data_IF_687438543084
#
_entry.id   IF_687438543084
#
_cell.length_a   1.000
_cell.length_b   1.000
_cell.length_c   1.000
_cell.angle_alpha   90.00
_cell.angle_beta   90.00
_cell.angle_gamma   90.00
#
_symmetry.space_group_name_H-M   'P 1'
#
loop_
_entity.id
_entity.type
_entity.pdbx_description
1 polymer ?
#
# COMPACT_ATOMS: atom_id res chain seq x y z
N UNK A 1 -17.25 -4.10 15.72
CA UNK A 1 -16.73 -4.38 15.11
C UNK A 1 -15.69 -3.52 14.43
N UNK A 2 -14.43 -3.92 14.77
CA UNK A 2 -13.25 -3.57 14.07
C UNK A 2 -13.07 -3.20 12.88
N UNK A 3 -12.67 -1.90 12.49
CA UNK A 3 -12.85 -1.16 10.56
C UNK A 3 -11.36 -1.08 10.22
N UNK A 4 -10.82 -1.66 8.85
CA UNK A 4 -9.80 -1.61 8.40
C UNK A 4 -10.22 -0.99 7.49
N UNK A 5 -9.45 0.54 7.20
CA UNK A 5 -9.60 1.10 5.93
C UNK A 5 -7.89 0.78 5.13
N UNK A 6 -8.10 0.21 3.62
CA UNK A 6 -7.06 0.32 2.74
C UNK A 6 -6.90 1.48 2.30
N UNK A 7 -5.70 2.24 2.74
CA UNK A 7 -5.80 3.63 1.87
C UNK A 7 -4.89 3.47 1.06
N UNK A 8 -5.16 4.05 -0.74
CA UNK A 8 -3.81 4.09 -1.24
C UNK A 8 -4.12 4.27 -2.75
N UNK A 9 -3.20 4.13 -4.07
CA UNK A 9 -3.53 4.07 -5.35
C UNK A 9 -4.04 2.68 -5.94
N UNK A 10 -4.05 2.85 -7.11
CA UNK A 10 -4.35 1.46 -8.17
C UNK A 10 -4.37 0.57 -8.12
N UNK A 11 -3.47 -0.17 -6.82
CA UNK A 11 -2.48 -1.35 -6.28
C UNK A 11 -3.68 -1.24 -5.12
N UNK A 12 -4.51 -0.32 -4.84
CA UNK A 12 -5.55 -0.49 -3.56
C UNK A 12 -6.91 -0.49 -4.34
N UNK A 13 -7.12 0.11 -4.80
CA UNK A 13 -8.43 0.64 -5.85
C UNK A 13 -8.98 -0.39 -6.67
N UNK A 14 -10.19 -0.72 -6.95
CA UNK A 14 -11.15 -1.69 -7.03
C UNK A 14 -11.31 -2.91 -6.35
N UNK A 15 -12.68 -3.53 -6.25
CA UNK A 15 -12.60 -4.52 -4.96
C UNK A 15 -12.49 -5.85 -6.27
N UNK A 16 -12.58 -5.37 -7.32
CA UNK A 16 -12.48 -6.56 -7.94
C UNK A 16 -12.35 -6.56 -9.81
N UNK A 17 -11.18 -7.57 -10.04
CA UNK A 17 -11.45 -7.04 -11.85
C UNK A 17 -12.73 -7.19 -12.97
N UNK A 18 -12.44 -7.13 -13.78
CA UNK A 18 -13.19 -6.86 -14.91
C UNK A 18 -13.66 -8.47 -15.00
N UNK A 19 -13.51 -9.53 -14.88
CA UNK A 19 -14.17 -10.99 -14.88
C UNK A 19 -14.34 -11.37 -13.74
N UNK A 20 -14.16 -10.34 -12.36
CA UNK A 20 -15.30 -10.51 -11.17
C UNK A 20 -14.53 -11.54 -9.94
N UNK A 21 -13.12 -11.53 -10.57
CA UNK A 21 -11.94 -11.76 -9.58
C UNK A 21 -11.79 -10.95 -8.49
N UNK A 22 -11.45 -11.38 -7.33
CA UNK A 22 -11.35 -10.28 -5.84
C UNK A 22 -10.14 -10.24 -6.31
N UNK A 23 -9.73 -8.70 -5.79
CA UNK A 23 -8.36 -7.82 -5.71
C UNK A 23 -8.30 -8.15 -3.88
N UNK A 24 -7.57 -6.46 -3.80
CA UNK A 24 -7.31 -6.83 -2.50
C UNK A 24 -8.23 -6.82 -1.09
N UNK A 25 -9.21 -6.05 -1.63
CA UNK A 25 -10.52 -5.94 0.05
C UNK A 25 -10.85 -6.87 0.72
N UNK A 26 -11.82 -6.94 -0.90
CA UNK A 26 -12.21 -9.04 -0.60
C UNK A 26 -11.64 -9.82 -0.01
N UNK A 27 -10.58 -9.79 -0.93
CA UNK A 27 -9.74 -11.00 0.16
C UNK A 27 -9.17 -10.63 1.49
N UNK A 28 -9.15 -9.77 1.74
CA UNK A 28 -8.84 -9.11 3.13
C UNK A 28 -10.07 -9.19 4.42
N UNK A 29 -11.25 -9.26 3.67
CA UNK A 29 -11.92 -9.25 4.37
C UNK A 29 -13.08 -11.17 4.67
N UNK A 30 -12.60 -11.64 3.72
CA UNK A 30 -12.74 -12.77 3.85
C UNK A 30 -11.54 -13.76 4.79
N UNK A 31 -10.55 -12.98 4.91
CA UNK A 31 -9.55 -13.77 6.06
C UNK A 31 -9.82 -13.00 7.43
N UNK A 32 -10.17 -11.54 7.38
CA UNK A 32 -10.45 -11.62 9.10
C UNK A 32 -11.85 -11.03 8.92
N UNK A 33 -12.45 -12.57 9.37
CA UNK A 33 -13.80 -12.66 9.97
C UNK A 33 -13.75 -11.19 11.15
N UNK A 34 -15.06 -10.68 10.74
CA UNK A 34 -15.67 -10.02 12.08
C UNK A 34 -15.26 -8.82 12.06
N UNK A 35 -14.03 -8.62 10.83
CA UNK A 35 -13.68 -6.95 10.34
C UNK A 35 -14.64 -6.09 9.48
N UNK A 36 -14.65 -5.36 9.68
CA UNK A 36 -15.36 -4.17 8.83
C UNK A 36 -13.94 -3.64 7.86
N UNK A 37 -13.80 -4.12 6.01
CA UNK A 37 -12.80 -3.77 5.16
C UNK A 37 -13.63 -2.51 4.54
N UNK A 38 -12.89 -1.70 4.14
CA UNK A 38 -13.37 -0.44 3.31
C UNK A 38 -12.28 -0.35 2.76
N UNK A 39 -12.30 0.31 0.98
CA UNK A 39 -11.54 -0.06 -0.18
C UNK A 39 -11.50 1.95 -0.44
N UNK A 40 -10.56 2.33 0.36
CA UNK A 40 -10.05 3.73 -0.13
C UNK A 40 -8.68 3.79 -1.18
N UNK A 41 -9.14 2.88 -1.97
CA UNK A 41 -7.85 3.27 -3.14
C UNK A 41 -8.42 3.58 -4.12
N UNK A 42 -8.00 4.92 -4.60
CA UNK A 42 -8.08 5.71 -6.04
C UNK A 42 -7.09 5.46 -7.25
N UNK A 43 -7.05 4.73 -8.27
CA UNK A 43 -6.14 4.60 -9.28
C UNK A 43 -5.96 5.93 -9.64
N UNK A 44 -4.04 5.93 -9.42
CA UNK A 44 -2.85 6.80 -9.94
C UNK A 44 -2.69 7.88 -9.02
N UNK A 45 -3.53 8.31 -8.17
CA UNK A 45 -3.33 9.16 -7.12
C UNK A 45 -1.70 8.92 -6.41
N UNK A 46 -1.39 9.79 -5.89
CA UNK A 46 0.13 10.32 -4.86
C UNK A 46 -0.13 10.08 -3.24
N UNK A 47 0.75 10.46 -2.60
CA UNK A 47 0.57 10.65 -1.52
C UNK A 47 0.20 12.44 -1.18
N UNK A 48 0.06 13.02 -2.42
CA UNK A 48 -0.13 14.44 -2.63
C UNK A 48 -1.63 14.19 -1.95
N UNK A 49 -2.30 13.52 -3.25
CA UNK A 49 -3.68 13.45 -3.18
C UNK A 49 -4.46 12.87 -2.27
N UNK A 50 -3.65 12.00 -1.61
CA UNK A 50 -4.03 11.35 -0.35
C UNK A 50 -4.12 12.29 0.88
N UNK A 51 -3.20 12.97 0.82
CA UNK A 51 -4.04 14.38 2.05
C UNK A 51 -5.02 14.81 1.86
N UNK A 52 -5.37 14.97 0.62
CA UNK A 52 -6.42 16.19 0.33
C UNK A 52 -7.51 15.44 1.06
N UNK A 53 -8.05 13.83 0.82
CA UNK A 53 -8.73 12.94 1.32
C UNK A 53 -8.96 12.56 2.43
N UNK A 54 -7.79 12.31 2.71
CA UNK A 54 -7.42 11.08 4.10
C UNK A 54 -8.49 11.51 5.56
N UNK A 55 -9.27 12.57 5.76
CA UNK A 55 -10.13 12.98 6.12
C UNK A 55 -11.42 12.49 6.03
N UNK A 56 -12.08 12.93 4.82
CA UNK A 56 -13.30 12.13 4.53
C UNK A 56 -13.23 10.21 3.96
N UNK A 57 -11.94 10.00 3.49
CA UNK A 57 -11.95 8.70 2.97
C UNK A 57 -11.45 8.02 3.93
N UNK A 58 -10.77 7.87 5.15
CA UNK A 58 -10.32 7.04 5.93
C UNK A 58 -11.16 7.61 7.55
N UNK A 59 -10.69 8.72 8.02
CA UNK A 59 -10.36 9.02 9.54
C UNK A 59 -11.79 9.32 9.68
N UNK A 60 -13.01 9.80 9.07
CA UNK A 60 -14.39 10.01 9.35
C UNK A 60 -14.78 8.25 9.30
N UNK A 61 -14.54 7.75 9.26
CA UNK A 61 -14.81 6.23 8.95
C UNK A 61 -14.38 5.45 10.58
N UNK A 62 -13.35 6.29 11.64
CA UNK A 62 -12.84 5.96 12.81
C UNK A 62 -12.35 4.73 12.80
N UNK A 63 -10.94 4.21 11.90
CA UNK A 63 -10.61 2.67 12.20
C UNK A 63 -9.99 2.51 13.63
N UNK A 64 -9.53 1.18 12.93
CA UNK A 64 -8.94 0.32 14.10
C UNK A 64 -8.01 0.45 13.51
N UNK A 65 -7.57 0.01 12.15
CA UNK A 65 -6.16 0.17 11.64
C UNK A 65 -6.65 0.93 10.54
N UNK A 66 -5.37 1.48 9.94
CA UNK A 66 -5.44 1.55 8.19
C UNK A 66 -3.99 1.39 7.53
N UNK A 67 -4.07 0.44 6.49
CA UNK A 67 -2.92 0.33 5.50
C UNK A 67 -3.07 1.30 4.74
N UNK A 68 -1.57 1.95 4.51
CA UNK A 68 -0.59 2.98 3.68
C UNK A 68 0.32 2.43 2.30
N UNK A 69 -0.92 2.22 1.09
CA UNK A 69 -0.12 1.69 0.32
C UNK A 69 -0.38 2.78 -0.95
N UNK A 70 1.23 3.57 -1.00
CA UNK A 70 1.55 4.97 -1.89
C UNK A 70 2.83 4.41 -2.41
N UNK A 71 3.45 5.36 -3.24
CA UNK A 71 5.05 5.69 -3.79
C UNK A 71 5.03 4.81 -4.88
N UNK A 72 4.07 4.16 -5.47
CA UNK A 72 3.65 3.54 -7.15
C UNK A 72 3.93 4.96 -8.11
N UNK A 73 2.81 5.66 -7.50
CA UNK A 73 2.73 6.49 -8.40
C UNK A 73 3.60 7.88 -8.14
N UNK A 74 4.26 8.10 -6.62
CA UNK A 74 5.20 9.32 -6.64
C UNK A 74 6.25 8.91 -7.30
N UNK A 75 7.05 7.58 -7.24
CA UNK A 75 8.57 7.47 -7.70
C UNK A 75 7.97 7.41 -9.67
N UNK A 76 7.07 8.03 -10.31
CA UNK A 76 6.85 7.92 -11.45
C UNK A 76 7.50 9.36 -12.27
N UNK A 77 8.70 8.92 -13.05
CA UNK A 77 9.40 10.10 -13.85
C UNK A 77 8.67 11.55 -14.36
N UNK A 78 6.78 11.37 -14.53
CA UNK A 78 5.91 11.98 -15.26
C UNK A 78 5.25 12.60 -14.28
N UNK A 79 5.29 12.40 -12.54
CA UNK A 79 4.45 12.84 -11.37
C UNK A 79 5.10 14.16 -10.55
N UNK A 80 6.36 14.42 -10.56
CA UNK A 80 6.73 15.44 -9.68
C UNK A 80 6.32 15.25 -8.27
N UNK A 81 6.68 14.06 -8.26
CA UNK A 81 6.40 14.35 -6.10
C UNK A 81 8.29 13.78 -6.10
N UNK A 82 9.03 14.20 -4.88
CA UNK A 82 10.23 14.11 -4.40
C UNK A 82 10.12 13.21 -3.38
N UNK A 83 11.57 12.57 -3.37
CA UNK A 83 11.60 11.87 -1.98
C UNK A 83 11.41 12.75 -0.92
N UNK A 84 11.85 14.04 -0.93
CA UNK A 84 11.64 14.89 0.70
C UNK A 84 9.92 14.97 0.30
N UNK A 85 9.39 15.27 -0.65
CA UNK A 85 7.61 15.10 0.00
C UNK A 85 7.30 14.12 0.02
N UNK A 86 7.84 12.80 -0.98
CA UNK A 86 7.32 11.58 0.15
C UNK A 86 6.96 11.24 1.13
N UNK A 87 8.13 11.54 1.61
CA UNK A 87 8.51 11.80 3.11
C UNK A 87 7.66 12.34 4.01
N UNK A 88 7.66 13.61 3.26
CA UNK A 88 6.97 14.85 4.58
C UNK A 88 6.02 14.35 4.63
N UNK A 89 4.47 13.89 3.43
CA UNK A 89 3.08 13.54 3.14
C UNK A 89 3.06 12.44 3.85
N UNK A 90 4.09 11.22 3.75
CA UNK A 90 3.82 10.40 4.74
C UNK A 90 3.94 10.48 6.36
N UNK A 91 4.70 11.57 6.07
CA UNK A 91 4.65 11.51 8.21
C UNK A 91 3.43 12.61 8.53
N UNK A 92 2.96 13.08 7.41
CA UNK A 92 1.78 14.31 7.63
C UNK A 92 0.57 12.95 7.72
N UNK A 93 0.49 12.68 6.96
CA UNK A 93 -0.52 10.80 6.82
C UNK A 93 -0.50 10.33 8.32
N UNK A 94 0.87 9.76 8.51
CA UNK A 94 0.37 9.14 9.58
C UNK A 94 0.31 10.18 11.42
N UNK A 95 0.83 11.23 11.19
CA UNK A 95 0.37 12.03 12.29
C UNK A 95 -1.49 12.33 12.05
N UNK A 96 -2.43 12.29 10.87
CA UNK A 96 -3.71 12.45 10.90
C UNK A 96 -3.92 11.19 11.44
N UNK A 97 -3.29 9.82 11.51
CA UNK A 97 -4.08 8.51 11.31
C UNK A 97 -3.60 8.08 12.89
N UNK A 98 -2.74 8.68 13.68
CA UNK A 98 -1.61 8.21 14.80
C UNK A 98 -1.09 7.00 14.23
N UNK A 99 0.23 6.80 14.98
CA UNK A 99 1.36 5.98 14.12
C UNK A 99 0.70 4.54 14.45
N UNK A 100 0.01 4.28 15.98
CA UNK A 100 -0.43 2.71 16.33
C UNK A 100 -1.81 2.33 15.31
N UNK A 101 -1.82 3.13 14.25
CA UNK A 101 -3.44 2.62 14.00
C UNK A 101 -2.70 2.24 12.43
N UNK A 102 -1.16 3.04 12.09
CA UNK A 102 -0.64 3.08 10.74
C UNK A 102 0.02 1.70 10.32
N UNK A 103 -0.32 1.04 9.43
CA UNK A 103 0.48 -0.02 8.90
C UNK A 103 1.13 0.43 7.27
N UNK A 104 1.85 1.45 7.25
CA UNK A 104 3.36 1.65 6.32
C UNK A 104 3.48 0.75 5.48
N UNK A 105 3.41 0.12 4.16
CA UNK A 105 3.32 -0.59 3.25
C UNK A 105 4.56 -0.21 2.14
N UNK A 106 5.60 -0.73 2.02
CA UNK A 106 6.27 -0.13 0.78
C UNK A 106 5.73 -0.25 -0.40
N UNK A 107 5.91 0.44 -1.48
CA UNK A 107 5.40 0.22 -2.96
C UNK A 107 6.02 -1.40 -3.68
N UNK A 108 5.45 -1.85 -4.45
CA UNK A 108 6.00 -2.59 -4.60
C UNK A 108 7.10 -2.84 -6.07
N UNK A 109 8.02 -3.79 -6.28
CA UNK A 109 8.77 -3.54 -7.57
C UNK A 109 7.93 -3.39 -8.73
N UNK A 110 8.36 -3.14 -9.88
CA UNK A 110 8.28 -2.74 -11.10
C UNK A 110 8.98 -4.08 -12.23
N UNK A 111 8.49 -4.69 -13.07
CA UNK A 111 9.20 -5.16 -14.36
C UNK A 111 9.83 -4.05 -15.23
N UNK A 112 10.93 -3.83 -15.00
CA UNK A 112 11.74 -2.78 -15.67
C UNK A 112 11.73 -3.03 -17.08
N UNK A 113 11.87 -3.89 -18.05
CA UNK A 113 11.62 -3.98 -19.23
C UNK A 113 9.78 -3.88 -19.85
N UNK A 114 8.88 -3.88 -19.10
CA UNK A 114 7.51 -3.25 -18.96
C UNK A 114 7.63 -1.72 -18.53
N UNK A 115 8.21 -1.45 -18.03
CA UNK A 115 8.12 0.43 -17.08
C UNK A 115 9.40 1.37 -17.90
N UNK A 116 10.44 1.42 -19.04
CA UNK A 116 11.81 1.76 -19.23
C UNK A 116 11.93 3.21 -19.77
N UNK A 117 10.74 3.51 -19.49
CA UNK A 117 11.14 5.38 -19.53
C UNK A 117 9.83 5.61 -18.29
N UNK A 118 9.51 4.92 -17.71
CA UNK A 118 8.61 5.65 -16.73
C UNK A 118 9.02 5.19 -14.87
N UNK A 119 9.13 4.19 -14.90
CA UNK A 119 9.85 3.62 -13.35
C UNK A 119 10.84 2.68 -13.17
N UNK A 120 11.77 2.87 -12.10
CA UNK A 120 13.01 1.69 -12.36
C UNK A 120 13.21 1.04 -10.79
N UNK A 121 13.08 0.27 -10.36
CA UNK A 121 13.68 -0.16 -9.30
C UNK A 121 14.05 0.34 -8.11
N UNK A 122 15.25 0.77 -8.88
CA UNK A 122 16.74 1.63 -8.08
C UNK A 122 15.89 2.97 -7.38
N UNK A 123 14.81 3.34 -8.35
CA UNK A 123 14.39 4.73 -7.65
C UNK A 123 13.22 4.20 -6.69
N UNK A 124 12.50 2.99 -7.17
CA UNK A 124 11.44 2.40 -5.81
C UNK A 124 11.45 2.21 -4.86
N UNK A 125 13.09 2.02 -4.68
CA UNK A 125 14.29 0.85 -2.76
C UNK A 125 14.04 2.30 -2.62
N UNK A 126 14.26 3.54 -3.05
CA UNK A 126 14.20 4.93 -1.98
C UNK A 126 13.05 5.10 -1.98
N UNK A 127 11.99 5.43 -2.61
CA UNK A 127 10.72 5.30 -2.20
C UNK A 127 10.53 4.34 -0.75
N UNK A 128 10.83 2.80 -0.90
CA UNK A 128 10.74 2.00 -0.12
C UNK A 128 11.63 2.50 1.36
N UNK A 129 12.51 2.48 1.30
CA UNK A 129 13.54 2.79 2.21
C UNK A 129 13.01 3.79 3.03
N UNK A 130 12.44 5.33 2.52
CA UNK A 130 11.65 6.22 3.46
C UNK A 130 10.65 5.65 3.95
N UNK A 131 9.76 4.72 3.33
CA UNK A 131 8.71 4.01 3.78
C UNK A 131 8.98 3.50 5.10
N UNK A 132 9.96 2.58 5.08
CA UNK A 132 10.57 2.22 6.27
C UNK A 132 11.13 3.48 7.34
N UNK A 133 12.24 4.15 7.22
CA UNK A 133 12.33 5.39 8.10
C UNK A 133 11.87 5.83 8.50
N UNK A 134 9.99 6.15 7.77
CA UNK A 134 9.06 7.10 8.43
C UNK A 134 8.02 5.96 9.58
N UNK A 135 8.05 5.00 8.98
CA UNK A 135 7.79 3.59 9.94
C UNK A 135 8.28 4.30 11.24
N UNK A 136 9.58 3.75 10.98
CA UNK A 136 10.70 3.29 12.45
C UNK A 136 9.92 4.63 13.52
N UNK A 137 10.45 6.03 12.90
CA UNK A 137 10.65 6.92 13.60
C UNK A 137 9.17 7.58 13.97
N UNK A 138 8.11 6.98 13.44
CA UNK A 138 6.87 7.52 14.47
C UNK A 138 6.20 6.57 14.96
N UNK A 139 6.95 5.00 14.94
CA UNK A 139 6.31 4.03 15.73
C UNK A 139 5.40 3.29 14.80
N UNK A 140 5.37 3.84 13.68
CA UNK A 140 3.83 3.39 12.95
C UNK A 140 4.12 1.49 12.43
N UNK A 141 3.17 1.05 12.23
CA UNK A 141 3.30 -0.66 11.96
C UNK A 141 4.20 -0.43 10.19
N UNK A 142 4.96 -1.53 9.83
CA UNK A 142 5.72 -1.85 8.39
C UNK A 142 5.58 -3.18 8.43
N UNK A 143 5.32 -2.92 6.27
CA UNK A 143 5.33 -3.75 5.69
C UNK A 143 6.18 -3.66 4.69
N UNK A 144 7.36 -4.71 4.27
CA UNK A 144 7.98 -3.95 2.95
C UNK A 144 8.32 -5.02 2.02
N UNK A 145 7.22 -4.66 1.71
CA UNK A 145 6.38 -4.85 0.27
C UNK A 145 7.83 -5.10 -1.10
N UNK A 146 8.20 -3.92 -0.83
CA UNK A 146 9.23 -4.30 -1.91
C UNK A 146 10.30 -5.80 -2.08
N UNK A 147 10.92 -5.23 -1.00
CA UNK A 147 11.45 -6.51 -0.77
C UNK A 147 11.48 -8.02 -0.49
N UNK A 148 10.40 -8.13 -0.04
CA UNK A 148 9.46 -9.19 0.21
C UNK A 148 9.00 -9.82 -1.38
N UNK A 149 8.57 -8.92 -2.56
CA UNK A 149 8.21 -9.63 -4.18
C UNK A 149 9.88 -9.57 -4.17
N UNK A 150 10.91 -8.39 -3.99
CA UNK A 150 12.09 -8.59 -5.10
C UNK A 150 12.77 -9.94 -4.41
N UNK A 151 13.03 -10.47 -3.48
CA UNK A 151 13.80 -11.62 -2.69
C UNK A 151 13.02 -12.70 -3.37
N UNK A 152 11.58 -12.98 -4.14
CA UNK A 152 10.66 -13.97 -4.51
C UNK A 152 11.86 -14.26 -5.95
N UNK A 153 11.91 -15.49 -6.41
CA UNK A 153 12.89 -15.47 -7.54
C UNK A 153 11.77 -15.14 -8.78
N UNK A 154 10.62 -15.95 -8.90
CA UNK A 154 9.36 -15.10 -10.26
C UNK A 154 8.43 -14.18 -9.60
N UNK A 155 9.16 -13.20 -9.28
CA UNK A 155 8.34 -11.93 -8.35
C UNK A 155 7.45 -11.15 -10.10
N UNK A 156 8.15 -11.59 -10.88
CA UNK A 156 6.69 -10.79 -12.57
C UNK A 156 6.07 -11.44 -12.15
N UNK A 157 5.34 -12.69 -11.71
CA UNK A 157 4.63 -13.13 -12.15
C UNK A 157 3.49 -12.57 -11.09
N UNK A 158 3.74 -12.02 -10.05
CA UNK A 158 3.20 -11.20 -8.84
C UNK A 158 2.22 -9.90 -9.29
N UNK A 159 2.71 -9.38 -10.62
CA UNK A 159 2.36 -8.33 -11.57
C UNK A 159 2.11 -8.51 -12.83
N UNK A 160 0.95 -7.93 -12.96
CA UNK A 160 0.22 -8.17 -14.36
C UNK A 160 1.45 -7.89 -15.71
N UNK A 161 0.83 -8.24 -17.03
CA UNK A 161 1.84 -7.49 -18.16
C UNK A 161 2.46 -6.20 -18.33
N UNK A 162 1.94 -5.31 -17.71
CA UNK A 162 2.45 -4.01 -17.52
C UNK A 162 3.86 -3.17 -17.04
N UNK A 163 3.53 -5.06 -16.03
CA UNK A 163 5.19 -4.85 -14.89
C UNK A 163 4.58 -3.77 -13.87
N UNK A 164 3.48 -3.58 -13.38
CA UNK A 164 3.56 -2.45 -12.84
C UNK A 164 2.20 -2.78 -11.37
N UNK A 165 1.30 -3.15 -11.80
CA UNK A 165 -0.09 -3.40 -11.06
C UNK A 165 -0.40 -4.79 -10.68
N UNK A 166 -0.31 -4.89 -9.27
CA UNK A 166 -0.91 -6.41 -8.75
C UNK A 166 -1.95 -7.75 -9.66
N UNK A 167 -1.64 -8.85 -10.02
CA UNK A 167 -1.35 -9.93 -10.47
C UNK A 167 -3.10 -10.53 -9.43
N UNK A 168 -3.71 -11.61 -9.76
CA UNK A 168 -4.05 -12.14 -8.88
C UNK A 168 -3.22 -12.71 -8.23
N UNK A 169 -2.21 -13.46 -8.50
CA UNK A 169 -1.37 -14.16 -7.71
C UNK A 169 -0.96 -13.69 -6.71
N UNK A 170 -0.07 -11.90 -7.22
CA UNK A 170 0.12 -10.83 -6.59
C UNK A 170 -0.83 -10.53 -5.10
N UNK A 171 -2.12 -10.32 -5.55
CA UNK A 171 -3.44 -10.14 -4.51
C UNK A 171 -3.57 -11.18 -2.81
N UNK A 172 -3.52 -12.40 -4.19
CA UNK A 172 -3.28 -13.40 -2.78
C UNK A 172 -2.10 -13.12 -2.04
N UNK A 173 -1.06 -12.90 -2.27
CA UNK A 173 0.50 -12.71 -1.87
C UNK A 173 0.33 -11.17 -0.77
N UNK A 174 -0.20 -10.38 -1.22
CA UNK A 174 -0.27 -9.04 -0.55
C UNK A 174 -1.52 -9.20 0.38
N UNK A 175 -2.63 -9.68 0.46
CA UNK A 175 -3.52 -9.74 1.19
C UNK A 175 -3.08 -10.87 2.33
N UNK A 176 -2.13 -11.58 2.18
CA UNK A 176 -1.73 -13.05 3.40
C UNK A 176 -0.96 -11.97 4.06
N UNK A 177 0.03 -11.26 3.28
CA UNK A 177 1.02 -10.28 4.12
C UNK A 177 0.27 -9.55 5.45
N UNK A 178 -0.51 -8.87 4.70
CA UNK A 178 -1.53 -7.85 5.72
C UNK A 178 -1.97 -8.68 6.58
N UNK A 179 -2.83 -9.83 6.27
CA UNK A 179 -3.67 -10.20 7.25
C UNK A 179 -2.91 -10.88 8.48
N UNK A 180 -1.44 -11.41 8.07
CA UNK A 180 -0.89 -12.17 9.11
C UNK A 180 -0.29 -10.27 9.77
N UNK A 181 0.11 -9.35 9.54
CA UNK A 181 0.77 -8.63 9.78
C UNK A 181 -0.62 -7.91 11.50
N UNK A 182 -1.80 -7.61 11.01
CA UNK A 182 -3.03 -7.18 11.42
C UNK A 182 -2.95 -7.99 12.77
N UNK A 183 -2.74 -9.39 12.83
CA UNK A 183 -3.71 -10.63 13.25
C UNK A 183 -2.15 -10.27 14.40
N UNK A 184 -0.98 -10.41 14.45
CA UNK A 184 0.34 -10.02 14.82
C UNK A 184 0.26 -8.66 15.68
N UNK A 185 -0.63 -7.92 15.18
CA UNK A 185 -0.58 -6.71 16.20
C UNK A 185 -1.64 -6.52 17.34
N UNK A 186 -2.78 -7.94 16.93
CA UNK A 186 -3.86 -7.92 17.71
C UNK A 186 -3.12 -9.23 19.02
N UNK A 187 -2.08 -10.15 18.56
CA UNK A 187 -1.90 -10.86 19.77
C UNK A 187 -1.06 -10.12 21.00
N UNK A 188 -0.56 -8.71 20.32
CA UNK A 188 0.11 -8.10 21.09
C UNK A 188 -0.51 -7.41 22.28
N UNK A 189 -1.43 -6.96 22.06
CA UNK A 189 -2.29 -5.81 22.68
C UNK A 189 -3.72 -6.66 23.23
#
# INVERSE_FOLDING_TARGET
>A
MPTLVCFGDSNTADSYDANGTPRLTPRIADSLNGWKVINAGISGETTRDALARIKKDVADYYPSLVTVLFGSNDSARNRDVSLEEYEKNLRLIVEQLSPEKTILISPPPVVEAAQINNRDNATLAKYAQIVQKVARETGSHFIDLFTEMKDLPDYSELLVEDGLHISEQGYVFLSHIITAKIKSIQEVN
#
